data_IF_122131195745
#
_entry.id   IF_122131195745
#
_cell.length_a   1.000
_cell.length_b   1.000
_cell.length_c   1.000
_cell.angle_alpha   90.00
_cell.angle_beta   90.00
_cell.angle_gamma   90.00
#
_symmetry.space_group_name_H-M   'P 1'
#
loop_
_entity.id
_entity.type
_entity.pdbx_description
1 polymer ?
#
# COMPACT_ATOMS: atom_id res chain seq x y z
N UNK A 1 18.12 1.46 14.69
CA UNK A 1 18.20 1.21 16.34
C UNK A 1 17.68 2.54 17.08
N UNK A 2 16.53 2.52 17.64
CA UNK A 2 15.74 3.52 18.14
C UNK A 2 16.48 4.26 19.89
N UNK A 3 18.04 3.64 20.26
CA UNK A 3 18.40 4.00 21.51
C UNK A 3 18.22 5.59 21.72
N UNK A 4 17.89 6.32 23.04
CA UNK A 4 17.22 7.83 23.14
C UNK A 4 16.11 8.11 23.05
N UNK A 5 15.29 7.42 22.21
CA UNK A 5 13.66 7.54 22.31
C UNK A 5 13.15 6.65 23.22
N UNK A 6 11.89 7.31 23.56
CA UNK A 6 10.89 6.71 24.11
C UNK A 6 9.57 6.16 23.42
N UNK A 7 10.31 5.10 21.90
CA UNK A 7 9.98 4.64 20.94
C UNK A 7 10.11 2.98 21.49
N UNK A 8 9.07 2.56 21.43
CA UNK A 8 8.66 1.16 21.65
C UNK A 8 8.86 0.71 20.66
N UNK A 9 8.75 -0.80 20.89
CA UNK A 9 8.88 -2.17 19.85
C UNK A 9 7.21 -1.91 19.71
N UNK A 10 6.26 -2.07 20.35
CA UNK A 10 4.55 -1.74 20.17
C UNK A 10 4.55 -0.32 19.62
N UNK A 11 4.81 0.61 19.03
CA UNK A 11 4.95 2.05 18.59
C UNK A 11 5.35 1.73 17.23
N UNK A 12 6.76 0.39 16.95
CA UNK A 12 7.45 0.40 15.81
C UNK A 12 6.49 -0.37 14.89
N UNK A 13 6.08 -1.51 15.62
CA UNK A 13 4.68 -2.59 15.18
C UNK A 13 3.88 -2.20 14.33
N UNK A 14 3.38 -1.22 15.16
CA UNK A 14 1.80 0.09 14.56
C UNK A 14 2.02 0.50 13.37
N UNK A 15 3.33 1.43 13.57
CA UNK A 15 3.69 2.26 12.20
C UNK A 15 4.20 1.26 11.31
N UNK A 16 4.68 0.39 11.21
CA UNK A 16 5.29 -0.69 10.11
C UNK A 16 4.50 -1.56 9.58
N UNK A 17 3.16 -1.92 10.45
CA UNK A 17 2.48 -3.06 10.17
C UNK A 17 1.80 -2.55 8.53
N UNK A 18 1.80 -3.67 7.58
CA UNK A 18 0.35 -3.82 6.65
C UNK A 18 -0.99 -3.82 6.86
N UNK A 19 -1.56 -3.31 7.08
CA UNK A 19 -2.74 -3.26 7.24
C UNK A 19 -3.51 -3.49 6.04
N UNK A 20 -3.90 -4.65 5.80
CA UNK A 20 -4.77 -5.36 3.97
C UNK A 20 -5.76 -4.61 4.24
N UNK A 21 -7.17 -4.74 5.22
CA UNK A 21 -7.86 -3.65 5.37
C UNK A 21 -8.05 -2.47 4.00
N UNK A 22 -6.66 -1.65 4.57
CA UNK A 22 -6.45 -0.41 4.51
C UNK A 22 -6.63 -0.54 2.77
N UNK A 23 -5.17 -1.36 2.89
CA UNK A 23 -4.82 -1.43 1.35
C UNK A 23 -5.39 -1.83 0.30
N UNK A 24 -6.51 -2.47 0.95
CA UNK A 24 -7.97 -2.87 0.09
C UNK A 24 -8.47 -1.90 -0.68
N UNK A 25 -9.21 -1.07 0.72
CA UNK A 25 -9.91 0.34 0.26
C UNK A 25 -8.55 1.62 -0.69
N UNK A 26 -7.63 1.82 -0.19
CA UNK A 26 -6.32 2.29 -1.79
C UNK A 26 -5.84 1.36 -2.73
N UNK A 27 -6.73 0.32 -2.51
CA UNK A 27 -6.42 -0.06 -4.26
C UNK A 27 -7.56 0.09 -5.11
N UNK A 28 -8.55 0.43 -4.73
CA UNK A 28 -10.18 0.95 -5.15
C UNK A 28 -9.79 2.07 -5.38
N UNK A 29 -9.14 3.44 -4.22
CA UNK A 29 -9.28 4.75 -4.67
C UNK A 29 -8.42 4.86 -5.68
N UNK A 30 -7.50 3.89 -6.47
CA UNK A 30 -6.34 4.10 -7.25
C UNK A 30 -6.83 3.68 -8.49
N UNK A 31 -8.16 2.70 -8.27
CA UNK A 31 -8.72 2.20 -9.73
C UNK A 31 -9.67 3.43 -10.15
N UNK A 32 -10.25 4.22 -9.15
CA UNK A 32 -11.32 5.49 -9.38
C UNK A 32 -9.87 6.52 -9.87
N UNK A 33 -8.86 6.51 -9.53
CA UNK A 33 -7.88 7.85 -9.86
C UNK A 33 -7.25 7.45 -11.40
N UNK A 34 -7.31 6.51 -11.97
CA UNK A 34 -6.49 6.05 -12.99
C UNK A 34 -7.41 5.71 -13.99
N UNK A 35 -8.90 5.39 -13.84
CA UNK A 35 -9.85 6.07 -14.61
C UNK A 35 -10.19 7.46 -15.04
N UNK A 36 -9.77 8.54 -14.05
CA UNK A 36 -9.33 9.54 -14.26
C UNK A 36 -8.83 9.90 -15.48
N UNK A 37 -7.17 9.39 -14.99
CA UNK A 37 -6.23 9.98 -15.62
C UNK A 37 -6.13 8.61 -17.00
N UNK A 38 -7.07 8.55 -17.86
CA UNK A 38 -6.90 7.35 -18.58
C UNK A 38 -6.36 7.89 -19.87
N UNK A 39 -6.52 8.56 -20.38
CA UNK A 39 -5.34 9.57 -20.97
C UNK A 39 -4.34 10.02 -20.52
N UNK A 40 -3.24 9.12 -21.62
CA UNK A 40 -2.00 9.26 -21.19
C UNK A 40 -1.41 8.57 -19.79
N UNK A 41 -2.45 7.51 -19.45
CA UNK A 41 -2.18 6.81 -18.57
C UNK A 41 -0.44 5.77 -18.51
N UNK A 42 0.50 5.91 -18.15
CA UNK A 42 1.04 4.91 -18.42
C UNK A 42 1.52 3.18 -18.17
N UNK A 43 1.34 2.43 -18.70
CA UNK A 43 0.66 1.11 -18.38
C UNK A 43 1.61 0.46 -17.36
N UNK A 44 2.36 1.04 -17.05
CA UNK A 44 3.28 0.34 -16.26
C UNK A 44 2.45 0.53 -14.48
N UNK A 45 1.94 1.44 -14.27
CA UNK A 45 0.94 2.14 -12.99
C UNK A 45 -0.66 1.04 -12.94
N UNK A 46 -0.96 0.82 -13.51
CA UNK A 46 -1.75 -0.53 -13.62
C UNK A 46 -0.88 -1.32 -13.06
N UNK A 47 -0.23 -1.79 -14.05
CA UNK A 47 0.17 -3.38 -13.54
C UNK A 47 1.09 -3.21 -12.21
N UNK A 48 1.63 -2.13 -11.77
CA UNK A 48 2.49 -2.44 -10.72
C UNK A 48 1.48 -2.19 -9.43
N UNK A 49 0.16 -1.83 -10.00
CA UNK A 49 -1.36 -1.84 -8.56
C UNK A 49 -1.59 -2.89 -8.56
N UNK A 50 -1.97 -4.11 -9.60
CA UNK A 50 -2.09 -5.46 -9.87
C UNK A 50 -1.37 -6.24 -9.16
N UNK A 51 0.14 -6.29 -9.56
CA UNK A 51 1.32 -6.88 -8.55
C UNK A 51 1.19 -6.64 -7.51
N UNK A 52 1.30 -5.72 -7.02
CA UNK A 52 0.92 -5.20 -5.17
C UNK A 52 0.08 -5.79 -4.65
N UNK A 53 -1.62 -6.00 -5.40
CA UNK A 53 -2.26 -6.34 -4.66
C UNK A 53 -1.71 -8.20 -4.77
N UNK A 54 -1.47 -8.51 -5.60
CA UNK A 54 -0.86 -9.85 -5.92
C UNK A 54 -0.42 -10.53 -4.07
N UNK A 55 0.90 -9.20 -4.06
CA UNK A 55 1.48 -9.64 -3.28
C UNK A 55 1.18 -9.40 -1.80
N UNK A 56 0.52 -8.28 -1.90
CA UNK A 56 -0.55 -8.08 -0.55
C UNK A 56 -1.15 -9.54 0.22
N UNK A 57 -2.06 -10.32 -1.11
CA UNK A 57 -2.65 -11.84 -1.13
C UNK A 57 -2.07 -12.44 -0.63
N UNK A 58 -1.10 -12.65 -0.98
CA UNK A 58 0.02 -13.43 -0.46
C UNK A 58 0.72 -13.32 1.00
N UNK A 59 0.56 -12.17 1.78
CA UNK A 59 0.70 -11.70 3.25
C UNK A 59 0.24 -12.16 4.23
N UNK A 60 -0.52 -13.73 3.83
CA UNK A 60 -2.36 -14.06 4.79
C UNK A 60 -0.85 -14.80 5.43
#
# INVERSE_FOLDING_TARGET
NWKGLAFTPEQFATVTRIDKAAWEQEFALHDELFAQLAQGLPPALPQTRQALQERLAAVA
#
